data_IF_353940697138
#
_entry.id   IF_353940697138
#
_cell.length_a   1.000
_cell.length_b   1.000
_cell.length_c   1.000
_cell.angle_alpha   90.00
_cell.angle_beta   90.00
_cell.angle_gamma   90.00
#
_symmetry.space_group_name_H-M   'P 1'
#
loop_
_entity.id
_entity.type
_entity.pdbx_description
1 polymer ?
#
# COMPACT_ATOMS: atom_id res chain seq x y z
N UNK A 1 -3.89 -61.22 50.08
CA UNK A 1 -4.13 -62.26 49.44
C UNK A 1 -5.25 -62.14 48.41
N UNK A 2 -4.97 -62.10 47.33
CA UNK A 2 -5.43 -61.75 46.21
C UNK A 2 -5.98 -59.98 46.10
N UNK A 3 -5.95 -60.13 44.62
CA UNK A 3 -6.25 -58.29 44.04
C UNK A 3 -7.18 -57.68 43.48
N UNK A 4 -7.12 -56.42 44.16
CA UNK A 4 -8.00 -55.64 43.73
C UNK A 4 -8.27 -55.24 41.70
N UNK A 5 -8.74 -54.87 40.82
CA UNK A 5 -8.51 -55.02 39.36
C UNK A 5 -7.68 -53.46 38.92
N UNK A 6 -7.05 -53.38 38.70
CA UNK A 6 -6.61 -52.32 37.42
C UNK A 6 -7.48 -51.78 36.46
N UNK A 7 -8.34 -51.33 36.74
CA UNK A 7 -9.67 -50.13 36.24
C UNK A 7 -8.45 -49.94 34.92
N UNK A 8 -8.23 -50.00 34.15
CA UNK A 8 -7.49 -49.21 33.02
C UNK A 8 -8.59 -48.05 32.70
N UNK A 9 -8.29 -47.20 33.06
CA UNK A 9 -9.26 -45.67 32.48
C UNK A 9 -9.09 -45.60 31.07
N UNK A 10 -8.99 -46.46 30.27
CA UNK A 10 -9.54 -45.86 28.94
C UNK A 10 -10.37 -44.84 28.86
N UNK A 11 -9.71 -43.59 28.81
CA UNK A 11 -10.34 -42.43 28.31
C UNK A 11 -10.06 -42.99 26.78
N UNK A 12 -10.88 -43.00 26.01
CA UNK A 12 -11.76 -42.99 25.02
C UNK A 12 -11.94 -41.54 24.55
N UNK A 13 -11.14 -40.80 24.69
CA UNK A 13 -11.38 -39.42 23.59
C UNK A 13 -12.20 -40.06 22.60
N UNK A 14 -13.16 -40.23 22.72
CA UNK A 14 -13.91 -39.91 21.74
C UNK A 14 -13.86 -38.18 21.29
N UNK A 15 -13.00 -37.86 20.24
CA UNK A 15 -12.88 -36.83 19.03
C UNK A 15 -13.63 -36.97 18.89
N UNK A 16 -15.12 -36.48 19.54
CA UNK A 16 -16.09 -35.29 18.28
C UNK A 16 -15.41 -34.85 17.86
N UNK A 17 -15.32 -35.43 16.40
CA UNK A 17 -15.59 -34.48 15.35
C UNK A 17 -16.35 -33.52 15.22
N UNK A 18 -16.50 -32.81 15.60
CA UNK A 18 -17.04 -31.22 15.77
C UNK A 18 -16.09 -30.20 15.26
N UNK A 19 -16.13 -30.02 13.87
CA UNK A 19 -14.86 -28.56 13.32
C UNK A 19 -15.47 -27.63 14.27
N UNK A 20 -14.67 -27.50 15.31
CA UNK A 20 -14.63 -26.18 16.25
C UNK A 20 -13.76 -25.08 15.27
N UNK A 21 -14.71 -24.64 14.30
CA UNK A 21 -14.17 -23.95 13.33
C UNK A 21 -13.75 -22.56 14.57
N UNK A 22 -11.70 -22.60 14.43
CA UNK A 22 -11.66 -21.77 15.37
C UNK A 22 -11.24 -20.51 14.68
N UNK A 23 -12.25 -19.05 14.83
CA UNK A 23 -12.16 -18.11 14.09
C UNK A 23 -10.99 -17.00 14.19
N UNK A 24 -10.24 -17.58 15.21
CA UNK A 24 -8.85 -16.51 15.72
C UNK A 24 -6.95 -17.66 15.58
N UNK A 25 -6.66 -17.18 15.60
CA UNK A 25 -4.88 -17.65 15.38
C UNK A 25 -4.79 -18.93 15.70
N UNK A 26 -4.65 -20.03 14.79
CA UNK A 26 -4.55 -21.36 15.57
C UNK A 26 -3.12 -22.05 15.11
N UNK A 27 -3.00 -22.92 16.26
CA UNK A 27 -1.48 -23.77 16.23
C UNK A 27 -1.15 -23.79 14.19
N UNK A 28 -0.53 -23.31 13.67
CA UNK A 28 0.16 -23.93 12.32
C UNK A 28 0.13 -22.36 11.88
N UNK A 29 -0.87 -21.66 12.18
CA UNK A 29 -1.12 -20.01 11.67
C UNK A 29 0.26 -19.61 11.12
N UNK A 30 0.75 -18.71 10.33
CA UNK A 30 1.68 -18.25 9.45
C UNK A 30 1.34 -17.21 9.08
N UNK A 31 2.11 -15.87 8.66
CA UNK A 31 2.01 -14.93 7.88
C UNK A 31 2.55 -15.03 6.44
N UNK A 32 1.91 -14.68 5.61
CA UNK A 32 1.91 -14.95 4.31
C UNK A 32 2.78 -14.76 3.40
N UNK A 33 3.25 -15.12 2.57
CA UNK A 33 4.40 -13.85 1.63
C UNK A 33 3.43 -13.70 0.44
N UNK A 34 3.34 -12.59 0.01
CA UNK A 34 2.80 -12.16 -1.73
C UNK A 34 2.85 -13.90 -2.23
N UNK A 35 3.89 -14.56 -2.69
CA UNK A 35 3.83 -16.02 -3.10
C UNK A 35 2.87 -16.50 -2.92
N UNK A 36 2.72 -16.82 -0.96
CA UNK A 36 2.11 -17.44 -0.38
C UNK A 36 0.55 -17.59 -0.18
N UNK A 37 0.06 -15.88 -0.50
CA UNK A 37 -1.43 -15.55 -0.85
C UNK A 37 -1.12 -15.84 -2.41
N UNK A 38 -0.64 -15.91 -3.57
CA UNK A 38 -1.01 -15.63 -5.02
C UNK A 38 -1.17 -17.73 -5.04
N UNK A 39 -0.74 -18.66 -4.11
CA UNK A 39 -0.75 -20.15 -4.18
C UNK A 39 -1.83 -20.03 -3.65
N UNK A 40 -2.95 -19.57 -2.46
CA UNK A 40 -3.32 -19.86 -1.96
C UNK A 40 -4.78 -19.41 -2.39
N UNK A 41 -4.68 -18.19 -2.98
CA UNK A 41 -5.76 -17.63 -3.93
C UNK A 41 -6.13 -17.69 -4.91
N UNK A 42 -5.10 -18.09 -5.78
CA UNK A 42 -5.29 -18.16 -7.18
C UNK A 42 -6.27 -19.07 -8.24
N UNK A 43 -6.80 -20.36 -7.37
CA UNK A 43 -7.35 -20.84 -7.41
C UNK A 43 -9.17 -20.84 -7.61
N UNK A 44 -9.88 -19.71 -6.69
CA UNK A 44 -10.69 -18.88 -6.36
C UNK A 44 -11.72 -18.62 -7.09
N UNK A 45 -13.07 -18.91 -7.83
CA UNK A 45 -13.63 -18.11 -8.67
C UNK A 45 -14.02 -16.80 -8.80
N UNK A 46 -14.09 -15.82 -9.46
CA UNK A 46 -14.86 -14.22 -8.88
C UNK A 46 -16.20 -13.91 -9.89
N UNK A 47 -16.98 -14.12 -9.19
CA UNK A 47 -18.34 -14.06 -9.64
C UNK A 47 -19.03 -12.39 -9.58
N UNK A 48 -18.08 -11.78 -8.55
CA UNK A 48 -18.48 -10.43 -8.16
C UNK A 48 -17.81 -9.05 -9.01
N UNK A 49 -17.97 -8.24 -9.08
CA UNK A 49 -17.46 -6.96 -9.71
C UNK A 49 -16.33 -6.33 -8.65
N UNK A 50 -14.91 -6.06 -8.86
CA UNK A 50 -13.88 -6.26 -7.62
C UNK A 50 -14.39 -4.29 -7.04
N UNK A 51 -15.46 -3.66 -6.96
CA UNK A 51 -15.60 -2.48 -6.11
C UNK A 51 -16.68 -3.57 -5.57
N UNK A 52 -17.71 -4.15 -5.79
CA UNK A 52 -18.73 -4.56 -4.64
C UNK A 52 -17.87 -5.55 -3.84
N UNK A 53 -17.07 -6.58 -4.36
CA UNK A 53 -16.58 -7.03 -3.30
C UNK A 53 -16.04 -6.37 -2.46
N UNK A 54 -15.40 -5.24 -2.80
CA UNK A 54 -14.40 -4.34 -1.65
C UNK A 54 -15.29 -3.82 -0.39
N UNK A 55 -16.68 -2.94 -1.32
CA UNK A 55 -17.49 -2.60 -0.32
C UNK A 55 -18.31 -3.10 0.59
N UNK A 56 -18.47 -4.58 0.14
CA UNK A 56 -19.13 -5.76 1.00
C UNK A 56 -18.10 -6.01 2.51
N UNK A 57 -16.64 -6.26 1.91
CA UNK A 57 -16.01 -6.77 2.90
C UNK A 57 -15.79 -5.58 3.96
N UNK A 58 -15.21 -4.43 3.30
CA UNK A 58 -15.53 -2.88 4.40
C UNK A 58 -16.68 -3.35 4.81
N UNK A 59 -17.71 -3.69 4.44
CA UNK A 59 -18.90 -3.36 5.63
C UNK A 59 -18.71 -4.54 6.65
N UNK A 60 -17.89 -5.66 6.14
CA UNK A 60 -18.05 -6.37 7.37
C UNK A 60 -16.98 -5.80 8.60
N UNK A 61 -15.74 -5.42 8.45
CA UNK A 61 -14.86 -4.79 8.89
C UNK A 61 -15.60 -3.80 9.57
N UNK A 62 -16.19 -2.62 9.17
CA UNK A 62 -17.04 -1.34 10.10
C UNK A 62 -18.02 -2.27 10.91
N UNK A 63 -18.70 -3.02 10.77
CA UNK A 63 -19.29 -3.78 11.92
C UNK A 63 -18.46 -4.73 12.79
N UNK A 64 -17.08 -4.71 12.60
CA UNK A 64 -16.26 -5.53 14.04
C UNK A 64 -16.52 -4.37 15.03
N UNK A 65 -16.59 -5.64 16.18
CA UNK A 65 -16.34 -4.38 17.79
C UNK A 65 -14.40 -5.04 17.90
N UNK A 66 -13.95 -3.87 18.40
CA UNK A 66 -12.05 -4.12 18.97
C UNK A 66 -11.56 -5.26 19.08
N UNK A 67 -12.42 -6.58 19.61
CA UNK A 67 -12.25 -7.76 19.96
C UNK A 67 -12.09 -8.67 18.65
N UNK A 68 -12.89 -8.06 18.14
CA UNK A 68 -12.53 -8.99 16.70
C UNK A 68 -11.20 -8.92 16.13
N UNK A 69 -10.22 -8.13 16.55
CA UNK A 69 -8.98 -7.86 16.42
C UNK A 69 -8.04 -8.37 17.20
N UNK A 70 -8.36 -9.05 18.42
CA UNK A 70 -7.72 -9.61 19.26
C UNK A 70 -7.54 -11.53 19.26
N UNK A 71 -6.40 -11.72 19.03
CA UNK A 71 -6.19 -13.46 18.56
C UNK A 71 -5.74 -13.59 17.24
N UNK A 72 -5.48 -12.32 16.31
CA UNK A 72 -4.86 -12.91 15.29
C UNK A 72 -3.48 -12.78 15.22
N UNK A 73 -2.49 -12.57 16.07
CA UNK A 73 -0.99 -12.81 16.00
C UNK A 73 -0.92 -14.37 16.13
N UNK A 74 -0.41 -15.25 15.54
CA UNK A 74 0.06 -16.69 15.80
C UNK A 74 0.63 -16.49 16.53
N UNK A 75 0.49 -17.87 17.51
CA UNK A 75 0.96 -18.47 18.30
C UNK A 75 2.10 -18.62 18.82
N UNK A 76 2.98 -19.11 18.13
CA UNK A 76 4.24 -19.53 18.02
C UNK A 76 5.23 -18.47 17.45
N UNK A 77 5.16 -17.49 16.53
CA UNK A 77 6.53 -16.52 16.11
C UNK A 77 7.14 -16.19 17.76
N UNK A 78 8.69 -16.24 17.29
CA UNK A 78 9.83 -15.74 17.93
C UNK A 78 9.01 -14.48 18.34
N UNK A 79 9.70 -14.11 19.27
CA UNK A 79 9.29 -12.75 20.11
C UNK A 79 9.41 -11.29 18.91
N UNK A 80 10.57 -11.46 18.59
CA UNK A 80 10.56 -9.86 17.38
C UNK A 80 10.09 -9.90 16.57
N UNK A 81 9.51 -11.15 15.93
CA UNK A 81 8.30 -11.64 15.04
C UNK A 81 7.40 -10.93 15.15
N UNK A 82 6.81 -11.87 16.21
CA UNK A 82 5.54 -11.36 17.03
C UNK A 82 5.49 -9.42 17.53
N UNK A 83 6.10 -8.94 17.97
CA UNK A 83 6.23 -7.81 18.09
C UNK A 83 6.19 -6.88 16.30
N UNK A 84 6.61 -7.18 15.37
CA UNK A 84 6.89 -7.09 14.09
C UNK A 84 5.44 -7.33 13.43
N UNK A 85 4.42 -8.71 13.71
CA UNK A 85 3.27 -8.76 13.38
C UNK A 85 2.29 -7.95 13.79
N UNK A 86 2.43 -7.43 15.49
CA UNK A 86 1.91 -6.98 15.81
C UNK A 86 1.71 -5.34 15.70
N UNK A 87 2.37 -4.75 15.30
CA UNK A 87 2.79 -3.77 14.95
C UNK A 87 2.48 -3.38 13.62
N UNK A 88 2.32 -4.40 12.12
CA UNK A 88 1.74 -4.68 11.18
C UNK A 88 0.23 -4.46 11.20
N UNK A 89 -0.61 -4.96 12.21
CA UNK A 89 -1.52 -5.75 12.66
C UNK A 89 -2.61 -4.02 13.35
N UNK A 90 -1.60 -3.29 14.22
CA UNK A 90 -2.26 -2.52 14.50
C UNK A 90 -2.36 -0.92 13.96
N UNK A 91 -1.11 -0.93 12.63
CA UNK A 91 -1.24 -0.45 11.49
C UNK A 91 -2.66 -0.26 11.00
N UNK A 92 -2.76 -1.78 10.31
CA UNK A 92 -3.98 -2.08 9.35
C UNK A 92 -5.33 -1.63 9.87
N UNK A 93 -5.49 -2.07 11.65
CA UNK A 93 -6.75 -2.21 12.34
C UNK A 93 -6.80 -0.49 12.01
N UNK A 94 -5.56 0.24 12.83
CA UNK A 94 -6.17 2.02 12.88
C UNK A 94 -6.41 2.35 10.97
N UNK A 95 -5.86 1.64 10.10
CA UNK A 95 -6.37 2.56 8.82
C UNK A 95 -7.65 1.94 8.46
N UNK A 96 -8.14 0.60 8.95
CA UNK A 96 -9.70 -0.13 8.52
C UNK A 96 -10.36 0.83 9.28
N UNK A 97 -10.48 1.14 10.55
CA UNK A 97 -11.02 1.90 11.36
C UNK A 97 -11.08 3.01 10.93
N UNK A 98 -9.92 3.84 10.38
CA UNK A 98 -10.22 5.40 9.68
C UNK A 98 -11.37 5.46 8.11
N UNK A 99 -11.26 4.48 7.70
CA UNK A 99 -11.56 4.12 6.45
C UNK A 99 -13.13 4.26 6.47
N UNK A 100 -13.63 2.76 7.74
CA UNK A 100 -14.78 2.76 8.31
C UNK A 100 -15.45 4.38 8.97
N UNK A 101 -15.18 5.19 9.70
CA UNK A 101 -15.58 6.56 10.15
C UNK A 101 -15.89 7.33 8.84
N UNK A 102 -14.61 7.68 8.06
CA UNK A 102 -14.96 7.88 6.69
C UNK A 102 -15.73 7.67 5.69
N UNK A 103 -16.32 6.29 5.73
CA UNK A 103 -17.67 5.62 4.91
C UNK A 103 -18.48 6.23 5.76
N UNK A 104 -18.70 5.95 7.13
CA UNK A 104 -19.88 6.06 7.78
C UNK A 104 -20.63 7.86 7.22
N UNK A 105 -19.32 8.51 7.32
CA UNK A 105 -19.63 10.10 7.33
C UNK A 105 -19.91 10.33 5.77
N UNK A 106 -19.61 9.89 4.82
CA UNK A 106 -19.76 9.53 3.47
C UNK A 106 -21.26 8.97 2.98
N UNK A 107 -21.31 8.20 3.74
CA UNK A 107 -23.05 7.23 4.06
C UNK A 107 -24.07 8.29 4.57
N UNK A 108 -23.64 9.49 5.70
CA UNK A 108 -24.74 10.16 6.46
C UNK A 108 -24.79 11.33 5.32
N UNK A 109 -23.77 11.99 4.59
CA UNK A 109 -24.17 12.88 3.76
C UNK A 109 -24.95 12.43 2.70
N UNK A 110 -25.16 11.48 2.50
CA UNK A 110 -25.60 11.03 1.48
C UNK A 110 -27.56 10.86 1.51
N UNK A 111 -27.43 10.26 2.93
CA UNK A 111 -28.48 10.22 3.44
C UNK A 111 -29.36 11.36 3.90
N UNK A 112 -28.82 12.53 4.09
CA UNK A 112 -28.85 14.17 3.99
C UNK A 112 -29.20 14.59 3.18
N UNK A 113 -28.36 14.74 2.47
CA UNK A 113 -29.14 14.86 0.75
C UNK A 113 -30.04 14.16 0.11
N UNK A 114 -30.29 12.90 0.17
CA UNK A 114 -31.63 11.93 -0.46
C UNK A 114 -32.66 12.33 0.90
N UNK A 115 -32.59 13.17 2.13
CA UNK A 115 -33.98 13.13 3.12
C UNK A 115 -34.16 14.80 2.71
N UNK A 116 -32.96 15.45 2.68
CA UNK A 116 -33.76 17.20 1.98
C UNK A 116 -34.11 17.23 0.99
N UNK A 117 -33.81 16.25 -0.42
CA UNK A 117 -34.26 17.00 -1.41
C UNK A 117 -35.64 15.70 -2.15
N UNK A 118 -35.71 14.72 -1.29
CA UNK A 118 -36.58 13.59 -1.48
C UNK A 118 -36.46 12.42 -2.82
N UNK A 119 -34.88 12.40 -3.30
CA UNK A 119 -34.22 11.62 -4.26
C UNK A 119 -34.00 10.27 -3.12
N UNK A 120 -34.09 9.23 -4.20
CA UNK A 120 -33.06 7.77 -3.34
C UNK A 120 -31.81 8.15 -3.32
N UNK A 121 -31.15 7.70 -2.14
CA UNK A 121 -29.49 7.62 -1.93
C UNK A 121 -28.67 7.05 -3.00
N UNK A 122 -29.22 6.19 -3.44
CA UNK A 122 -28.41 5.64 -5.00
C UNK A 122 -28.04 6.87 -6.27
N UNK A 123 -29.29 7.39 -6.13
CA UNK A 123 -29.10 8.67 -7.02
C UNK A 123 -27.88 9.58 -6.48
N UNK A 124 -27.57 10.06 -5.56
CA UNK A 124 -27.31 11.51 -5.09
C UNK A 124 -25.65 10.97 -5.39
N UNK A 125 -25.14 10.10 -6.00
CA UNK A 125 -23.51 10.62 -6.53
C UNK A 125 -23.87 10.63 -7.88
N UNK A 126 -25.13 10.53 -8.56
CA UNK A 126 -24.82 10.98 -9.83
C UNK A 126 -25.18 12.71 -10.30
N UNK A 127 -25.45 13.20 -9.13
CA UNK A 127 -26.02 14.78 -9.51
C UNK A 127 -24.99 15.72 -9.76
N UNK A 128 -24.97 16.84 -10.13
CA UNK A 128 -24.35 17.72 -10.64
C UNK A 128 -24.37 18.81 -9.89
N UNK A 129 -23.48 19.85 -9.80
CA UNK A 129 -23.47 21.22 -9.23
C UNK A 129 -24.38 21.97 -9.72
N UNK A 130 -24.86 22.10 -10.91
CA UNK A 130 -26.20 22.55 -11.23
C UNK A 130 -27.43 21.64 -11.00
N UNK A 131 -27.60 21.01 -10.90
CA UNK A 131 -28.80 20.44 -9.95
C UNK A 131 -28.47 20.62 -8.23
N UNK A 132 -27.61 20.92 -8.14
CA UNK A 132 -27.62 21.13 -6.28
C UNK A 132 -27.93 22.84 -6.12
N UNK A 133 -27.55 23.99 -7.32
CA UNK A 133 -28.43 25.19 -7.40
C UNK A 133 -29.66 25.10 -7.45
N UNK A 134 -30.05 24.10 -7.83
CA UNK A 134 -32.21 24.36 -8.37
C UNK A 134 -32.41 23.94 -6.89
N UNK A 135 -31.57 22.85 -6.28
CA UNK A 135 -32.93 21.87 -5.12
C UNK A 135 -32.38 22.99 -4.23
N UNK A 136 -31.04 23.58 -3.50
CA UNK A 136 -30.58 24.77 -2.79
C UNK A 136 -31.73 25.92 -2.88
N UNK A 137 -31.76 26.62 -4.12
CA UNK A 137 -32.58 27.58 -4.24
C UNK A 137 -34.07 27.09 -4.18
N UNK A 138 -34.41 25.84 -4.18
CA UNK A 138 -36.37 25.38 -4.06
C UNK A 138 -35.97 25.75 -1.82
N UNK A 139 -34.84 25.59 -1.19
CA UNK A 139 -35.27 24.98 -0.18
C UNK A 139 -34.92 26.52 0.57
N UNK A 140 -34.35 27.85 -0.11
CA UNK A 140 -34.83 28.60 0.40
C UNK A 140 -35.65 29.69 0.14
N UNK A 141 -36.11 29.11 -1.09
CA UNK A 141 -37.43 30.00 -1.60
C UNK A 141 -38.45 29.46 -0.72
N UNK A 142 -38.40 28.34 -0.16
CA UNK A 142 -39.50 28.17 0.71
C UNK A 142 -38.86 28.70 2.35
N UNK A 143 -38.11 29.15 2.48
CA UNK A 143 -37.36 29.91 3.81
C UNK A 143 -36.75 28.82 4.50
N UNK A 144 -35.78 28.08 4.37
CA UNK A 144 -35.63 26.70 4.99
C UNK A 144 -33.95 26.85 4.72
N UNK A 145 -33.88 27.64 5.42
CA UNK A 145 -31.98 28.50 4.41
C UNK A 145 -31.30 27.62 5.25
N UNK A 146 -31.54 27.01 6.43
CA UNK A 146 -30.76 26.03 7.69
C UNK A 146 -30.30 24.89 6.62
N UNK A 147 -31.20 24.00 5.86
CA UNK A 147 -31.37 22.99 5.38
C UNK A 147 -30.66 23.45 4.07
N UNK A 148 -31.01 24.70 3.24
CA UNK A 148 -29.92 24.75 1.98
C UNK A 148 -28.77 25.09 2.24
N UNK A 149 -28.34 25.19 3.39
CA UNK A 149 -26.74 25.33 3.99
C UNK A 149 -26.28 24.02 3.86
N UNK A 150 -26.97 23.30 4.55
CA UNK A 150 -26.47 21.90 5.52
C UNK A 150 -26.51 21.04 3.94
N UNK A 151 -27.78 20.96 3.21
CA UNK A 151 -27.56 20.25 1.78
C UNK A 151 -26.15 21.18 0.88
N UNK A 152 -25.96 22.13 0.81
CA UNK A 152 -24.41 22.58 0.00
C UNK A 152 -23.33 22.20 0.38
N UNK A 153 -23.04 22.10 2.25
CA UNK A 153 -22.22 21.41 2.46
C UNK A 153 -22.14 19.80 2.66
N UNK A 154 -22.77 18.86 2.71
CA UNK A 154 -23.00 17.79 2.64
C UNK A 154 -22.48 17.46 1.38
N UNK A 155 -23.17 18.07 -0.02
CA UNK A 155 -22.73 18.11 -1.25
C UNK A 155 -21.69 18.02 -1.68
N UNK A 156 -20.89 19.16 -1.26
CA UNK A 156 -19.71 19.70 -1.36
C UNK A 156 -18.61 18.81 -0.48
N UNK A 157 -18.30 18.18 0.04
CA UNK A 157 -17.63 17.12 0.74
C UNK A 157 -18.04 15.84 0.03
N UNK A 158 -19.45 15.39 -0.38
CA UNK A 158 -19.42 14.27 -1.32
C UNK A 158 -18.55 14.51 -2.70
N UNK A 159 -18.58 15.38 -3.17
CA UNK A 159 -17.99 15.59 -4.18
C UNK A 159 -16.33 14.95 -4.36
N UNK A 160 -15.60 15.20 -2.97
CA UNK A 160 -14.52 15.49 -2.84
C UNK A 160 -14.18 13.47 -2.73
N UNK A 161 -15.03 13.12 -1.33
CA UNK A 161 -14.69 12.03 -0.75
C UNK A 161 -16.05 11.28 -1.35
N UNK A 162 -16.74 11.51 -2.28
CA UNK A 162 -18.00 10.66 -2.44
C UNK A 162 -18.18 9.49 -3.55
N UNK A 163 -16.61 9.73 -4.39
CA UNK A 163 -16.25 8.48 -5.04
C UNK A 163 -16.01 6.97 -4.62
N UNK A 164 -16.90 6.45 -5.05
CA UNK A 164 -16.81 4.54 -4.66
C UNK A 164 -15.66 4.41 -4.89
N UNK A 165 -14.08 4.93 -6.12
CA UNK A 165 -13.33 4.60 -5.90
C UNK A 165 -11.88 5.67 -5.54
N UNK A 166 -12.73 6.46 -4.26
CA UNK A 166 -11.90 7.64 -3.57
C UNK A 166 -10.91 6.42 -2.67
N UNK A 167 -9.88 6.86 -2.96
CA UNK A 167 -8.38 6.22 -2.47
C UNK A 167 -8.72 4.76 -2.49
N UNK A 168 -9.11 4.18 -3.24
CA UNK A 168 -8.90 2.50 -4.46
C UNK A 168 -7.77 1.72 -3.85
N UNK A 169 -6.92 2.01 -3.96
CA UNK A 169 -5.69 1.59 -3.73
C UNK A 169 -4.97 1.21 -2.62
N UNK A 170 -5.49 2.49 -1.76
CA UNK A 170 -4.96 1.65 -0.21
C UNK A 170 -6.08 1.72 0.62
N UNK A 171 -7.50 1.45 0.13
CA UNK A 171 -8.56 0.46 1.04
C UNK A 171 -8.26 -1.09 0.31
N UNK A 172 -7.74 -1.40 -1.09
CA UNK A 172 -7.51 -2.71 -1.54
C UNK A 172 -6.01 -3.13 -0.93
N UNK A 173 -4.90 -2.15 -0.70
CA UNK A 173 -4.03 -2.33 0.35
C UNK A 173 -4.25 -3.41 1.81
N UNK A 174 -5.13 -2.36 2.04
CA UNK A 174 -5.77 -2.56 3.46
C UNK A 174 -6.04 -3.78 3.39
N UNK A 175 -7.35 -4.58 2.12
CA UNK A 175 -7.66 -5.88 2.47
C UNK A 175 -6.46 -7.18 2.26
N UNK A 176 -5.19 -6.45 1.14
CA UNK A 176 -4.58 -7.45 0.79
C UNK A 176 -3.53 -7.75 2.14
N UNK A 177 -3.32 -6.39 3.13
CA UNK A 177 -3.05 -6.60 4.18
C UNK A 177 -3.55 -7.45 5.23
N UNK A 178 -4.67 -7.54 5.70
CA UNK A 178 -5.31 -8.49 6.62
C UNK A 178 -5.16 -9.86 5.73
N UNK A 179 -5.19 -10.00 4.31
CA UNK A 179 -4.64 -11.21 4.11
C UNK A 179 -3.27 -11.74 3.91
N UNK A 180 -2.86 -11.42 3.66
CA UNK A 180 -0.96 -11.11 4.67
C UNK A 180 -1.05 -11.75 5.47
N UNK A 181 -1.71 -11.46 6.66
CA UNK A 181 -1.62 -11.62 8.23
C UNK A 181 -1.72 -13.36 7.96
N UNK A 182 -2.40 -13.68 7.51
CA UNK A 182 -3.41 -15.19 7.28
C UNK A 182 -4.30 -15.77 8.52
N UNK A 183 -4.63 -14.87 8.88
CA UNK A 183 -5.76 -15.51 10.10
C UNK A 183 -7.14 -14.09 9.99
N UNK A 184 -7.15 -13.91 9.35
CA UNK A 184 -8.65 -13.26 9.14
C UNK A 184 -9.53 -13.79 8.24
N UNK A 185 -9.13 -14.97 7.20
CA UNK A 185 -10.27 -15.41 6.05
C UNK A 185 -11.41 -15.45 6.58
N UNK A 186 -11.43 -16.66 7.98
CA UNK A 186 -12.89 -17.30 8.75
C UNK A 186 -13.75 -16.36 9.42
N UNK A 187 -12.90 -14.90 9.29
CA UNK A 187 -13.63 -13.71 10.31
C UNK A 187 -14.59 -13.15 8.95
N UNK A 188 -14.61 -12.95 7.75
CA UNK A 188 -15.85 -13.01 6.69
C UNK A 188 -16.85 -13.38 6.41
N UNK A 189 -16.85 -14.98 6.96
CA UNK A 189 -17.95 -15.55 6.53
C UNK A 189 -19.24 -16.17 7.94
N UNK A 190 -20.03 -17.12 7.69
CA UNK A 190 -20.78 -17.86 8.87
C UNK A 190 -21.35 -17.04 10.05
N UNK A 191 -22.14 -15.89 9.19
CA UNK A 191 -22.86 -14.83 9.67
C UNK A 191 -24.19 -15.15 9.34
N UNK A 192 -24.81 -14.66 10.80
CA UNK A 192 -26.33 -15.07 11.11
C UNK A 192 -26.85 -14.34 9.97
N UNK A 193 -27.58 -14.18 9.42
CA UNK A 193 -28.17 -12.80 8.69
C UNK A 193 -29.62 -12.80 9.06
N UNK A 194 -30.83 -12.50 8.76
CA UNK A 194 -31.99 -12.46 9.11
C UNK A 194 -32.52 -11.47 7.96
N UNK A 195 -33.37 -12.16 6.91
CA UNK A 195 -33.94 -11.78 5.71
C UNK A 195 -34.87 -10.87 6.12
N UNK A 196 -34.72 -9.69 5.39
CA UNK A 196 -35.77 -8.42 5.69
C UNK A 196 -37.59 -8.60 5.75
N UNK A 197 -37.07 -9.18 4.87
CA UNK A 197 -38.44 -9.72 4.14
C UNK A 197 -39.74 -10.83 4.61
N UNK A 198 -39.34 -11.55 5.04
CA UNK A 198 -39.51 -12.96 5.95
C UNK A 198 -39.05 -12.83 7.21
N UNK A 199 -38.12 -12.57 7.81
CA UNK A 199 -37.79 -12.61 9.05
C UNK A 199 -37.02 -13.94 9.66
N UNK A 200 -37.14 -14.82 8.90
CA UNK A 200 -35.96 -16.04 9.02
C UNK A 200 -34.86 -15.69 8.92
N UNK A 201 -33.86 -16.64 9.86
CA UNK A 201 -33.09 -16.37 10.29
C UNK A 201 -32.38 -17.61 9.52
N UNK A 202 -30.78 -16.94 8.51
CA UNK A 202 -30.41 -17.93 8.06
C UNK A 202 -28.79 -17.34 8.39
N UNK A 203 -27.72 -18.98 8.12
CA UNK A 203 -26.54 -18.53 7.91
C UNK A 203 -26.38 -18.60 6.35
N UNK A 204 -25.05 -17.56 6.44
CA UNK A 204 -23.90 -17.09 5.23
C UNK A 204 -23.17 -17.86 5.24
N UNK A 205 -22.63 -18.44 4.43
CA UNK A 205 -21.68 -19.34 4.23
C UNK A 205 -21.02 -18.49 3.41
N UNK A 206 -21.32 -17.62 2.64
CA UNK A 206 -20.26 -16.64 1.82
C UNK A 206 -18.98 -16.11 1.87
N UNK A 207 -17.81 -15.91 1.75
CA UNK A 207 -16.74 -15.26 2.01
C UNK A 207 -16.33 -14.18 0.81
N UNK A 208 -16.62 -13.27 1.27
CA UNK A 208 -16.42 -12.19 0.01
C UNK A 208 -15.09 -11.75 0.15
N UNK A 209 -14.28 -11.70 1.39
CA UNK A 209 -13.08 -11.51 1.28
C UNK A 209 -11.82 -12.72 0.28
N UNK A 210 -12.61 -13.50 0.42
CA UNK A 210 -11.61 -14.68 -0.38
C UNK A 210 -12.08 -14.59 -2.10
N UNK A 211 -12.93 -13.85 -2.29
CA UNK A 211 -13.30 -13.71 -3.36
C UNK A 211 -12.59 -12.34 -4.03
N UNK A 212 -12.26 -11.47 -3.24
CA UNK A 212 -11.47 -10.35 -3.16
C UNK A 212 -9.92 -10.58 -3.15
N UNK A 213 -9.81 -11.56 -2.66
CA UNK A 213 -8.04 -11.75 -2.45
C UNK A 213 -7.76 -12.41 -3.68
N UNK A 214 -8.64 -13.21 -4.20
CA UNK A 214 -8.64 -13.96 -5.86
C UNK A 214 -8.31 -12.45 -6.77
N UNK A 215 -9.38 -11.98 -6.44
CA UNK A 215 -9.41 -10.62 -7.32
C UNK A 215 -8.33 -9.59 -7.37
N UNK A 216 -7.79 -9.19 -6.10
CA UNK A 216 -6.46 -8.69 -5.88
C UNK A 216 -5.47 -9.15 -6.57
N UNK A 217 -4.81 -10.83 -6.13
CA UNK A 217 -3.78 -11.37 -6.44
C UNK A 217 -3.94 -11.35 -8.43
N UNK A 218 -4.88 -11.95 -8.51
CA UNK A 218 -4.96 -11.88 -10.02
C UNK A 218 -5.14 -10.81 -11.04
N UNK A 219 -6.05 -9.57 -10.60
CA UNK A 219 -5.74 -8.15 -11.60
C UNK A 219 -4.34 -7.42 -11.00
N UNK A 220 -3.97 -7.49 -10.15
CA UNK A 220 -2.67 -6.09 -9.53
C UNK A 220 -1.31 -7.21 -9.43
N UNK A 221 -0.42 -7.62 -10.14
CA UNK A 221 0.50 -8.84 -10.04
C UNK A 221 1.62 -7.89 -9.30
N UNK A 222 1.51 -6.58 -9.37
CA UNK A 222 2.53 -5.66 -8.66
C UNK A 222 1.69 -5.00 -7.11
N UNK A 223 1.15 -5.68 -6.42
CA UNK A 223 0.16 -5.64 -5.53
C UNK A 223 1.08 -5.29 -3.82
N UNK A 224 2.23 -6.25 -4.00
CA UNK A 224 2.84 -6.04 -3.21
C UNK A 224 3.92 -4.67 -3.35
N UNK A 225 4.57 -4.49 -4.10
CA UNK A 225 5.11 -3.34 -4.65
C UNK A 225 3.73 -1.88 -3.93
N UNK A 226 2.91 -1.76 -4.54
CA UNK A 226 1.97 -1.14 -3.95
C UNK A 226 1.44 -0.78 -2.70
N UNK A 227 1.50 -1.94 -1.80
CA UNK A 227 1.35 -1.81 -0.30
C UNK A 227 2.57 -1.13 0.32
N UNK A 228 4.19 -2.02 -0.33
CA UNK A 228 4.65 -1.20 0.26
C UNK A 228 5.20 0.34 -0.07
N UNK A 229 5.24 0.88 -0.98
CA UNK A 229 4.92 1.78 -1.85
C UNK A 229 4.12 3.10 -0.68
N UNK A 230 2.59 2.57 -0.86
CA UNK A 230 1.86 3.18 0.32
C UNK A 230 2.24 3.22 1.71
N UNK A 231 3.07 2.63 2.29
CA UNK A 231 3.71 2.56 3.41
C UNK A 231 3.06 1.41 4.17
N UNK A 232 2.80 0.14 4.33
CA UNK A 232 2.03 -0.25 5.08
C UNK A 232 3.69 -1.73 5.61
N UNK A 233 4.38 -1.79 4.76
CA UNK A 233 5.35 -2.51 4.98
C UNK A 233 6.23 -1.50 6.20
N UNK A 234 5.90 -1.85 7.54
CA UNK A 234 6.83 -0.97 8.75
C UNK A 234 7.84 -1.76 8.84
N UNK A 235 8.00 -2.90 8.93
CA UNK A 235 9.35 -3.81 8.72
C UNK A 235 10.43 -3.72 8.40
N UNK A 236 10.31 -3.48 7.14
CA UNK A 236 11.22 -3.82 5.70
C UNK A 236 10.99 -2.43 5.10
N UNK A 237 9.78 -1.43 5.52
CA UNK A 237 9.85 -0.37 3.86
C UNK A 237 10.04 -0.92 2.98
N UNK A 238 10.00 0.00 2.18
CA UNK A 238 9.88 -0.50 0.49
C UNK A 238 11.00 -0.42 -0.44
N UNK A 239 12.19 -0.13 0.35
CA UNK A 239 13.36 -0.13 -0.28
C UNK A 239 13.62 -1.66 -1.39
N UNK A 240 13.21 -2.79 -0.69
CA UNK A 240 13.32 -3.89 -1.73
C UNK A 240 11.99 -3.92 -3.15
N UNK A 241 11.07 -3.10 -2.31
CA UNK A 241 10.40 -3.41 -3.80
C UNK A 241 10.51 -2.05 -4.62
N UNK A 242 11.13 -1.28 -4.35
CA UNK A 242 11.60 0.22 -5.20
C UNK A 242 12.92 -0.73 -5.69
N UNK A 243 13.81 -1.55 -5.92
CA UNK A 243 14.83 -2.38 -6.40
C UNK A 243 13.70 -3.03 -7.46
N UNK A 244 13.01 -3.74 -7.13
CA UNK A 244 12.36 -4.47 -8.04
C UNK A 244 11.57 -3.74 -9.11
N UNK A 245 10.96 -3.13 -8.70
CA UNK A 245 10.13 -1.53 -9.65
C UNK A 245 11.21 -1.25 -10.45
N UNK A 246 12.26 -0.83 -10.23
CA UNK A 246 13.44 -0.33 -11.29
C UNK A 246 13.53 -0.82 -11.84
N UNK A 247 13.97 -2.48 -11.63
CA UNK A 247 14.56 -3.54 -12.22
C UNK A 247 13.08 -3.79 -13.33
N UNK A 248 12.15 -3.73 -13.03
CA UNK A 248 10.97 -3.83 -14.04
C UNK A 248 10.58 -2.81 -15.23
N UNK A 249 10.89 -1.55 -14.30
CA UNK A 249 10.93 -0.38 -15.39
C UNK A 249 12.14 -0.10 -15.95
N UNK A 250 12.87 -1.02 -15.89
CA UNK A 250 14.08 -0.63 -16.75
C UNK A 250 14.25 -2.12 -17.64
N UNK A 251 13.87 -2.97 -17.46
CA UNK A 251 13.39 -3.99 -18.39
C UNK A 251 12.45 -3.48 -19.43
N UNK A 252 11.08 -3.58 -19.03
CA UNK A 252 10.58 -2.87 -20.10
C UNK A 252 10.72 -1.89 -20.92
N UNK A 253 11.53 -0.57 -20.38
CA UNK A 253 12.26 0.05 -21.11
C UNK A 253 13.19 -0.37 -22.63
N UNK A 254 13.93 -0.91 -21.96
CA UNK A 254 15.15 -1.61 -23.09
C UNK A 254 14.39 -3.37 -23.31
N UNK A 255 13.26 -3.46 -23.76
CA UNK A 255 12.42 -4.48 -24.22
C UNK A 255 13.48 -5.63 -23.44
N UNK A 256 13.89 -5.89 -22.33
CA UNK A 256 14.52 -7.08 -21.90
C UNK A 256 13.73 -8.29 -20.90
N UNK A 257 13.67 -8.99 -21.53
CA UNK A 257 13.03 -10.31 -21.10
C UNK A 257 13.14 -11.02 -19.94
N UNK A 258 14.54 -11.19 -20.01
CA UNK A 258 15.51 -11.66 -18.38
C UNK A 258 16.56 -10.64 -17.98
N UNK A 259 15.97 -9.76 -17.34
CA UNK A 259 17.51 -8.83 -16.76
C UNK A 259 18.40 -9.14 -16.09
N UNK A 260 19.70 -9.44 -17.01
CA UNK A 260 21.07 -9.57 -16.60
C UNK A 260 21.04 -9.03 -14.98
N UNK A 261 21.50 -10.11 -13.75
CA UNK A 261 21.95 -9.62 -12.52
C UNK A 261 23.34 -10.08 -12.17
N UNK A 262 24.43 -9.66 -11.46
CA UNK A 262 25.36 -10.60 -11.13
C UNK A 262 25.69 -9.09 -9.69
N UNK A 263 25.44 -10.06 -8.68
CA UNK A 263 25.82 -9.69 -7.33
C UNK A 263 24.96 -8.36 -7.14
N UNK A 264 25.36 -7.23 -6.82
CA UNK A 264 25.06 -5.87 -6.79
C UNK A 264 24.56 -4.89 -7.71
N UNK A 265 24.98 -5.28 -8.84
CA UNK A 265 24.65 -5.20 -10.25
C UNK A 265 23.42 -5.30 -10.55
N UNK A 266 22.45 -4.82 -10.48
CA UNK A 266 20.84 -5.52 -10.84
C UNK A 266 20.50 -5.61 -11.98
N UNK A 267 21.35 -4.38 -12.48
CA UNK A 267 20.89 -4.47 -14.44
C UNK A 267 22.01 -3.62 -15.25
N UNK A 268 22.47 -4.30 -16.33
CA UNK A 268 23.25 -4.04 -17.36
C UNK A 268 22.73 -3.65 -18.57
N UNK A 269 23.01 -2.63 -19.17
CA UNK A 269 22.32 -2.92 -20.94
C UNK A 269 23.14 -2.14 -21.56
N UNK A 270 24.31 -2.92 -22.38
CA UNK A 270 25.01 -2.56 -22.91
C UNK A 270 24.82 -1.51 -24.17
N UNK A 271 24.12 -1.86 -24.70
CA UNK A 271 23.13 -1.16 -25.77
C UNK A 271 22.74 0.58 -25.28
N UNK A 272 22.36 0.28 -24.32
CA UNK A 272 21.65 1.95 -24.07
C UNK A 272 23.06 2.72 -23.13
N UNK A 273 24.13 1.81 -22.83
CA UNK A 273 24.80 2.18 -21.53
C UNK A 273 24.12 2.45 -20.04
N UNK A 274 23.46 1.30 -19.70
CA UNK A 274 22.44 1.54 -18.83
C UNK A 274 22.91 0.71 -17.74
N UNK A 275 23.10 1.39 -16.69
CA UNK A 275 23.64 0.17 -15.07
C UNK A 275 22.83 0.73 -14.23
N UNK A 276 21.93 -0.23 -12.82
CA UNK A 276 21.19 -0.32 -12.11
C UNK A 276 22.55 -0.76 -11.02
N UNK A 277 22.88 -0.19 -10.03
CA UNK A 277 23.62 -0.65 -9.10
C UNK A 277 22.66 -0.43 -7.51
N UNK A 278 23.01 -1.42 -6.29
CA UNK A 278 22.50 -1.61 -5.40
C UNK A 278 24.05 -1.54 -4.68
N UNK A 279 24.23 -0.38 -3.50
CA UNK A 279 25.25 0.18 -2.65
C UNK A 279 25.02 -0.56 -1.27
N UNK A 280 23.73 -0.69 -1.11
CA UNK A 280 22.82 -1.31 0.89
C UNK A 280 22.12 -0.29 0.99
N UNK A 281 21.18 -0.88 2.26
CA UNK A 281 20.58 0.03 2.99
C UNK A 281 21.01 0.97 3.64
N UNK A 282 20.79 2.62 3.16
CA UNK A 282 21.30 3.75 3.76
C UNK A 282 21.27 4.01 5.10
N UNK A 283 19.96 3.45 5.43
CA UNK A 283 19.05 4.21 6.84
C UNK A 283 19.94 3.24 8.00
N UNK A 284 19.98 1.83 7.46
CA UNK A 284 20.68 1.14 8.58
C UNK A 284 22.24 1.38 9.04
N UNK A 285 22.85 1.79 7.65
CA UNK A 285 24.31 2.09 7.64
C UNK A 285 24.63 2.94 8.28
N UNK A 286 23.78 4.22 8.34
CA UNK A 286 24.14 5.24 8.62
C UNK A 286 24.31 5.88 10.23
N UNK A 287 23.20 4.99 10.80
CA UNK A 287 22.53 4.84 12.19
C UNK A 287 23.76 4.04 12.60
N UNK A 288 24.58 2.90 12.04
CA UNK A 288 25.60 2.32 12.97
C UNK A 288 26.85 3.21 13.07
N UNK A 289 27.26 4.03 12.31
CA UNK A 289 28.37 4.57 12.44
C UNK A 289 28.39 6.29 11.38
N UNK A 290 29.19 7.00 12.73
CA UNK A 290 29.03 8.47 12.95
C UNK A 290 29.88 8.99 11.23
N UNK A 291 30.57 7.89 11.15
CA UNK A 291 31.64 8.45 10.41
C UNK A 291 31.14 8.62 8.66
N UNK A 292 30.13 8.05 8.35
CA UNK A 292 29.41 7.34 6.98
C UNK A 292 28.73 8.76 6.31
N UNK A 293 28.90 9.57 5.40
CA UNK A 293 28.39 10.69 4.84
C UNK A 293 28.56 10.40 3.52
N UNK A 294 27.03 11.11 2.92
CA UNK A 294 26.90 10.59 1.29
C UNK A 294 26.60 9.26 0.68
N UNK A 295 26.00 8.61 1.49
CA UNK A 295 25.64 6.94 1.09
C UNK A 295 24.41 7.36 0.47
N UNK A 296 24.35 6.53 -1.06
CA UNK A 296 22.82 6.42 -1.83
C UNK A 296 22.74 5.07 -1.30
N UNK A 297 21.02 4.69 -1.64
CA UNK A 297 20.65 3.09 -1.73
C UNK A 297 21.24 2.75 -3.19
N UNK A 298 20.79 3.44 -4.02
CA UNK A 298 21.09 3.01 -5.52
C UNK A 298 21.68 4.42 -6.24
N UNK A 299 22.40 3.53 -7.31
CA UNK A 299 22.64 4.40 -8.53
C UNK A 299 22.41 4.10 -9.75
N UNK A 300 22.10 4.85 -10.47
CA UNK A 300 21.53 4.76 -11.79
C UNK A 300 22.60 5.26 -12.57
N UNK A 301 23.11 4.48 -13.72
CA UNK A 301 23.85 5.40 -14.61
C UNK A 301 23.35 4.99 -15.89
N UNK A 302 23.12 6.12 -16.92
CA UNK A 302 22.18 6.68 -18.24
C UNK A 302 23.00 7.29 -19.12
N UNK A 303 23.66 6.57 -20.38
CA UNK A 303 24.53 7.10 -20.73
C UNK A 303 26.04 7.94 -20.32
N UNK A 304 25.61 9.51 -19.90
CA UNK A 304 26.74 10.58 -19.45
C UNK A 304 25.88 10.81 -18.06
N UNK A 305 25.11 11.07 -17.87
CA UNK A 305 24.36 10.80 -16.78
C UNK A 305 24.18 9.91 -15.54
N UNK A 306 24.36 10.62 -13.97
CA UNK A 306 24.56 9.47 -12.85
C UNK A 306 23.47 10.02 -11.78
N UNK A 307 22.84 9.12 -11.68
CA UNK A 307 21.92 9.31 -10.55
C UNK A 307 21.65 8.76 -9.73
N UNK A 308 22.10 9.26 -8.36
CA UNK A 308 22.17 8.71 -6.66
C UNK A 308 20.76 8.56 -6.25
N UNK A 309 20.35 7.29 -6.03
CA UNK A 309 18.54 7.12 -5.81
C UNK A 309 18.71 7.10 -3.90
N UNK A 310 17.92 7.51 -3.18
CA UNK A 310 18.89 8.12 -1.64
C UNK A 310 16.99 7.74 -1.18
N UNK A 311 16.92 6.28 -0.27
CA UNK A 311 15.87 6.76 0.75
C UNK A 311 15.90 7.27 1.72
N UNK A 312 15.51 8.50 2.04
CA UNK A 312 15.44 9.60 3.50
C UNK A 312 15.44 8.21 5.01
N UNK A 313 16.06 8.83 5.94
CA UNK A 313 16.25 7.93 7.26
C UNK A 313 14.89 8.42 7.70
N UNK A 314 14.13 7.72 8.49
CA UNK A 314 13.25 8.29 10.01
C UNK A 314 13.86 9.50 10.37
N UNK A 315 14.74 9.18 11.34
CA UNK A 315 15.51 10.16 11.81
C UNK A 315 15.69 11.48 11.11
N UNK A 316 15.29 12.69 11.53
CA UNK A 316 15.49 14.17 10.67
C UNK A 316 17.29 14.43 10.50
N UNK A 317 17.60 14.38 12.08
CA UNK A 317 18.92 14.35 12.08
C UNK A 317 20.15 13.52 11.39
N UNK A 318 19.91 12.49 11.32
CA UNK A 318 20.63 11.91 9.84
C UNK A 318 20.52 12.13 8.24
N UNK A 319 19.19 12.65 7.95
CA UNK A 319 18.93 13.07 6.78
C UNK A 319 19.81 13.61 5.82
N UNK A 320 20.47 15.02 6.85
CA UNK A 320 21.22 15.93 6.12
C UNK A 320 22.86 14.92 5.98
N UNK A 321 22.97 14.13 6.70
CA UNK A 321 24.13 13.25 6.37
C UNK A 321 24.28 12.32 5.63
N UNK A 322 22.89 11.48 4.51
CA UNK A 322 22.61 10.98 3.76
C UNK A 322 22.78 11.59 2.55
N UNK A 323 22.82 12.33 2.25
CA UNK A 323 22.60 13.47 1.27
C UNK A 323 24.24 14.09 0.92
N UNK A 324 25.09 13.64 -0.46
CA UNK A 324 25.96 13.74 -0.54
C UNK A 324 26.50 15.10 -0.52
N UNK A 325 28.11 15.68 -0.18
CA UNK A 325 28.31 16.95 -0.28
C UNK A 325 28.75 16.87 -2.12
N UNK A 326 28.92 18.31 -2.32
CA UNK A 326 29.25 18.85 -4.12
C UNK A 326 30.32 17.92 -4.14
N UNK A 327 31.33 18.35 -3.43
CA UNK A 327 33.03 17.19 -3.11
C UNK A 327 33.01 16.10 -3.44
N UNK A 328 31.99 15.13 -2.90
CA UNK A 328 31.74 14.23 -2.82
C UNK A 328 31.00 13.77 -4.62
N UNK A 329 30.32 14.01 -4.75
CA UNK A 329 29.42 14.44 -5.98
C UNK A 329 30.60 14.42 -7.10
N UNK A 330 31.31 15.33 -7.37
CA UNK A 330 32.39 15.37 -8.24
C UNK A 330 33.31 14.07 -7.93
N UNK A 331 33.82 14.07 -6.97
CA UNK A 331 34.71 12.44 -6.84
C UNK A 331 33.96 11.42 -7.84
N UNK A 332 32.68 11.24 -7.33
CA UNK A 332 31.72 9.93 -8.07
C UNK A 332 31.90 10.21 -9.17
N UNK A 333 31.37 11.74 -10.02
CA UNK A 333 31.40 12.00 -11.62
C UNK A 333 32.64 11.23 -11.83
N UNK A 334 34.10 12.24 -11.36
CA UNK A 334 35.46 11.42 -12.18
C UNK A 334 35.34 10.28 -11.79
N UNK A 335 35.09 9.44 -11.04
CA UNK A 335 35.59 8.03 -11.06
C UNK A 335 34.84 7.06 -11.94
N UNK A 336 33.21 7.62 -12.59
CA UNK A 336 32.48 7.63 -13.30
C UNK A 336 32.78 7.64 -14.60
N UNK A 337 33.89 8.54 -15.25
CA UNK A 337 34.36 9.10 -15.90
C UNK A 337 35.52 8.30 -16.19
N UNK A 338 36.21 7.38 -15.04
CA UNK A 338 37.14 6.53 -15.37
C UNK A 338 36.76 5.33 -15.66
N UNK A 339 35.76 4.90 -15.23
CA UNK A 339 35.32 3.54 -15.16
C UNK A 339 34.30 3.09 -16.07
N UNK A 340 33.32 4.06 -16.29
CA UNK A 340 32.02 4.06 -17.56
C UNK A 340 32.61 4.52 -19.15
N UNK A 341 33.52 5.12 -18.67
CA UNK A 341 34.47 5.76 -20.22
C UNK A 341 33.71 7.09 -20.42
N UNK A 342 32.82 7.81 -19.68
CA UNK A 342 32.07 8.68 -20.38
C UNK A 342 33.15 9.94 -19.87
N UNK A 343 33.11 10.44 -21.14
CA UNK A 343 34.08 12.00 -20.78
C UNK A 343 33.93 13.03 -20.16
N UNK A 344 34.93 13.43 -19.78
CA UNK A 344 35.04 14.08 -18.49
C UNK A 344 34.33 15.25 -18.36
N UNK A 345 34.04 16.02 -19.97
CA UNK A 345 32.95 17.05 -19.98
C UNK A 345 31.90 17.24 -20.09
N UNK A 346 31.23 16.07 -20.04
CA UNK A 346 29.89 15.50 -20.64
C UNK A 346 29.37 14.65 -19.29
N UNK A 347 29.96 14.54 -18.41
CA UNK A 347 29.51 13.64 -17.21
C UNK A 347 28.74 14.73 -16.22
N UNK A 348 27.03 14.50 -16.12
CA UNK A 348 26.68 15.12 -14.99
C UNK A 348 26.03 14.44 -14.06
N UNK A 349 25.63 14.85 -12.89
CA UNK A 349 25.42 13.91 -11.56
C UNK A 349 24.41 14.22 -10.42
N UNK A 350 23.16 13.83 -10.21
CA UNK A 350 22.55 14.35 -9.42
C UNK A 350 21.99 13.57 -8.20
N UNK A 351 21.56 14.03 -7.28
CA UNK A 351 20.89 13.29 -6.55
C UNK A 351 19.53 13.21 -6.83
N UNK A 352 18.78 12.35 -5.73
CA UNK A 352 17.21 11.85 -6.23
C UNK A 352 16.84 11.79 -4.79
N UNK A 353 16.41 12.28 -4.26
CA UNK A 353 15.97 12.05 -2.37
C UNK A 353 14.59 11.33 -2.30
N UNK A 354 14.08 10.73 -1.76
CA UNK A 354 12.91 9.99 -1.40
C UNK A 354 12.46 9.85 -0.09
N UNK A 355 10.82 9.67 0.07
CA UNK A 355 10.58 9.55 1.58
C UNK A 355 10.91 8.64 1.83
N UNK A 356 10.78 8.34 3.98
CA UNK A 356 11.51 7.32 4.40
C UNK A 356 10.89 6.20 4.50
N UNK A 357 9.53 6.47 4.49
CA UNK A 357 8.06 5.11 5.14
C UNK A 357 7.34 4.72 3.68
N UNK A 358 7.24 5.82 2.88
CA UNK A 358 6.59 5.39 1.97
C UNK A 358 6.83 6.18 0.62
N UNK A 359 6.68 6.29 -0.60
CA UNK A 359 6.82 6.81 -1.78
C UNK A 359 5.42 7.63 -2.56
N UNK A 360 5.74 9.14 -2.51
CA UNK A 360 4.22 9.87 -3.00
C UNK A 360 4.20 9.99 -4.42
N UNK A 361 3.05 10.07 -4.82
CA UNK A 361 2.93 10.03 -6.26
C UNK A 361 4.10 11.25 -7.38
N UNK A 362 4.28 12.13 -6.83
CA UNK A 362 5.51 13.27 -7.02
C UNK A 362 6.88 12.68 -7.49
N UNK A 363 7.18 11.95 -6.11
CA UNK A 363 8.36 10.73 -6.20
C UNK A 363 8.30 9.66 -7.48
N UNK A 364 7.36 9.03 -7.36
CA UNK A 364 7.17 7.97 -8.67
C UNK A 364 7.20 8.57 -9.47
N UNK A 365 6.58 9.70 -9.93
CA UNK A 365 6.26 10.54 -11.62
C UNK A 365 8.19 10.88 -11.52
N UNK A 366 8.55 11.14 -10.63
CA UNK A 366 10.17 11.48 -10.73
C UNK A 366 11.20 10.99 -11.51
N UNK A 367 10.96 9.51 -10.69
CA UNK A 367 11.81 8.67 -10.62
C UNK A 367 11.23 7.85 -12.51
N UNK A 368 10.42 7.74 -12.63
CA UNK A 368 9.75 7.03 -14.13
C UNK A 368 10.13 8.37 -15.11
N UNK A 369 9.52 9.36 -14.90
CA UNK A 369 9.73 10.69 -16.00
C UNK A 369 11.16 10.93 -16.31
N UNK A 370 11.52 11.32 -15.01
CA UNK A 370 13.09 12.09 -15.08
C UNK A 370 13.82 11.10 -15.19
N UNK A 371 14.41 10.18 -14.02
CA UNK A 371 15.16 9.40 -14.20
C UNK A 371 15.63 8.42 -14.63
N UNK A 372 14.49 7.61 -14.90
CA UNK A 372 14.21 6.97 -15.96
C UNK A 372 13.92 7.24 -17.43
N UNK A 373 13.33 8.00 -17.77
CA UNK A 373 13.32 8.85 -18.70
C UNK A 373 12.45 7.46 -19.17
N UNK A 374 11.40 7.53 -18.90
CA UNK A 374 10.02 6.53 -19.52
C UNK A 374 8.98 7.36 -20.02
N UNK A 375 8.33 7.09 -21.34
CA UNK A 375 7.35 7.78 -21.80
C UNK A 375 5.54 7.67 -21.27
N UNK A 376 4.89 8.63 -20.87
CA UNK A 376 3.99 8.28 -20.14
C UNK A 376 3.21 6.72 -20.44
N UNK A 377 3.09 6.41 -21.78
CA UNK A 377 2.06 5.07 -22.53
C UNK A 377 3.33 3.89 -21.61
N UNK A 378 4.22 3.94 -22.01
CA UNK A 378 5.39 2.75 -21.42
C UNK A 378 5.61 3.07 -19.86
N UNK A 379 4.89 3.96 -19.27
CA UNK A 379 5.20 3.97 -17.57
C UNK A 379 3.91 2.95 -17.13
N UNK A 380 2.95 3.66 -18.26
CA UNK A 380 1.22 2.90 -17.78
C UNK A 380 1.44 1.40 -18.35
N UNK A 381 2.01 1.01 -19.24
CA UNK A 381 2.25 -0.07 -19.45
C UNK A 381 2.96 -1.09 -18.57
N UNK A 382 3.87 -0.30 -18.27
CA UNK A 382 4.32 -1.15 -16.89
C UNK A 382 3.69 -1.69 -15.67
N UNK A 383 3.48 -0.53 -15.16
CA UNK A 383 2.56 -0.06 -14.31
C UNK A 383 0.96 0.96 -14.41
N UNK A 384 0.45 -0.25 -15.02
CA UNK A 384 -1.06 0.02 -14.96
C UNK A 384 -2.11 0.86 -13.77
N UNK A 385 -1.38 0.76 -12.56
CA UNK A 385 -2.08 0.74 -11.98
C UNK A 385 -1.24 2.75 -11.29
N UNK A 386 -0.45 3.33 -11.73
CA UNK A 386 0.21 4.28 -11.08
C UNK A 386 -0.81 5.81 -11.34
N UNK A 387 -1.69 5.29 -12.69
CA UNK A 387 -3.29 6.41 -12.67
C UNK A 387 -4.03 6.63 -11.44
N UNK A 388 -3.92 4.91 -10.69
CA UNK A 388 -4.88 5.88 -9.34
C UNK A 388 -4.25 5.77 -8.01
N UNK A 389 -2.76 5.87 -8.18
CA UNK A 389 -1.93 6.43 -7.08
C UNK A 389 -1.96 7.85 -6.32
N UNK A 390 -2.57 7.75 -5.67
CA UNK A 390 -2.95 9.46 -5.47
C UNK A 390 -1.97 9.49 -3.45
N UNK A 391 -1.17 9.00 -3.34
CA UNK A 391 -0.41 9.25 -2.12
C UNK A 391 0.03 10.14 -2.05
N UNK A 392 0.17 11.38 -1.06
CA UNK A 392 0.68 12.31 -0.88
C UNK A 392 1.66 12.46 0.23
N UNK A 393 2.36 13.64 0.08
CA UNK A 393 3.49 13.37 1.31
C UNK A 393 2.65 13.83 2.57
N UNK A 394 2.74 13.15 3.33
CA UNK A 394 2.01 13.73 5.08
C UNK A 394 2.56 14.62 5.31
N UNK A 395 1.85 16.04 5.98
CA UNK A 395 1.86 17.41 6.45
C UNK A 395 2.96 16.89 7.72
N UNK A 396 2.90 15.72 7.95
CA UNK A 396 4.12 15.58 9.51
C UNK A 396 5.50 15.39 8.61
N UNK A 397 5.81 15.79 7.47
CA UNK A 397 6.95 15.06 6.91
C UNK A 397 7.86 16.73 6.62
N UNK A 398 7.41 17.69 7.59
CA UNK A 398 7.83 19.42 6.97
C UNK A 398 9.66 19.59 6.60
N UNK A 399 10.02 18.73 7.78
CA UNK A 399 11.48 18.99 7.23
C UNK A 399 12.05 17.57 6.35
N UNK A 400 11.74 16.62 5.43
CA UNK A 400 11.91 16.15 4.51
C UNK A 400 11.21 16.89 3.33
N UNK A 401 10.12 17.55 3.62
CA UNK A 401 9.27 18.49 2.10
C UNK A 401 10.78 19.49 1.94
N UNK A 402 11.07 20.59 3.02
CA UNK A 402 12.26 21.21 2.83
C UNK A 402 13.63 21.10 2.15
N UNK A 403 13.79 19.97 3.17
CA UNK A 403 15.22 18.79 2.30
C UNK A 403 15.12 18.38 1.08
N UNK A 404 13.61 17.87 0.28
CA UNK A 404 13.55 17.51 -0.89
C UNK A 404 13.49 18.58 -1.62
N UNK A 405 12.87 19.56 -1.14
CA UNK A 405 12.93 20.96 -2.38
C UNK A 405 14.46 20.94 -2.80
N UNK A 406 15.31 21.56 -1.70
CA UNK A 406 16.61 21.46 -2.21
C UNK A 406 17.59 20.41 -2.85
N UNK A 407 17.16 19.14 -2.54
CA UNK A 407 18.16 18.27 -3.07
C UNK A 407 17.25 18.44 -4.50
N UNK A 408 16.31 17.94 -4.75
CA UNK A 408 15.70 17.59 -6.00
C UNK A 408 15.55 18.47 -6.79
N UNK A 409 15.58 19.88 -6.97
CA UNK A 409 15.66 20.73 -7.33
C UNK A 409 16.70 21.87 -7.61
N UNK A 410 17.88 20.75 -7.61
CA UNK A 410 19.28 21.13 -7.48
C UNK A 410 19.90 20.60 -8.85
N UNK A 411 20.08 21.75 -9.38
CA UNK A 411 20.94 21.88 -11.45
C UNK A 411 22.11 20.59 -11.25
N UNK A 412 21.83 20.18 -12.59
CA UNK A 412 22.67 18.73 -12.50
C UNK A 412 24.13 19.54 -12.34
N UNK A 413 24.68 18.69 -11.15
CA UNK A 413 26.14 19.07 -10.95
C UNK A 413 27.16 18.58 -12.23
N UNK A 414 27.67 19.64 -13.25
CA UNK A 414 28.67 19.04 -14.12
C UNK A 414 29.83 19.23 -13.94
N UNK A 415 31.10 18.52 -14.56
CA UNK A 415 32.09 18.42 -14.56
C UNK A 415 33.20 19.17 -14.98
#
# INVERSE_FOLDING_TARGET
MMPLPLRCFRRTQLIRSVSALRFHAAYGAKALSHVDMANRFAGHKMDKDGLVLLEETEKYVANWRLNKWEFRVPPLLNPTERERVMLQQDILKSLCLNHADERKHVLQDIQVIASLTGISPESVREKTRAWLQEEASKLRWKGEVNKAKELRDAFLRLEVYGSRDHRLLERICCMYGLGLQGTFEEAFSNIIVQDVSTGKLSVDESNPFVELQAYIVSRYPQIDIIHDFLGFNVVSGYRSSLSRFLIQCLAAKNDLTNPGSSGRVLLHVSSSKEILFDFGDSRSQIALDDSVYGLPDFMYTRGNDIFLITVAAENHWLRKRQVPHAKQLEGIARRGSFVLGIPFEKVRIRNVLLPPNYVDAASLRRLTEYVLEMTPDAVKKTAPWISLYEKELDSKDVDYCELEKTVNEEEWLTL
#
